data_IF_100784192008
#
_entry.id   IF_100784192008
#
_cell.length_a   1.000
_cell.length_b   1.000
_cell.length_c   1.000
_cell.angle_alpha   90.00
_cell.angle_beta   90.00
_cell.angle_gamma   90.00
#
_symmetry.space_group_name_H-M   'P 1'
#
loop_
_entity.id
_entity.type
_entity.pdbx_description
1 polymer ?
#
# COMPACT_ATOMS: atom_id res chain seq x y z
N UNK A 1 -2.48 -7.84 -36.48
CA UNK A 1 -1.34 -6.68 -35.38
C UNK A 1 -1.96 -6.69 -33.78
N UNK A 2 -0.81 -7.05 -33.25
CA UNK A 2 -1.53 -6.95 -31.69
C UNK A 2 -1.22 -5.20 -31.31
N UNK A 3 -2.74 -5.11 -30.68
CA UNK A 3 -3.44 -3.51 -29.81
C UNK A 3 -2.17 -3.38 -29.32
N UNK A 4 -1.43 -2.43 -29.51
CA UNK A 4 -0.67 -1.38 -28.71
C UNK A 4 -1.28 -1.38 -27.09
N UNK A 5 -0.93 -1.57 -25.96
CA UNK A 5 -0.90 -1.81 -24.72
C UNK A 5 -1.01 -0.50 -23.91
N UNK A 6 -2.19 0.07 -23.92
CA UNK A 6 -2.84 1.36 -23.77
C UNK A 6 -1.80 2.01 -22.61
N UNK A 7 -1.18 2.81 -22.50
CA UNK A 7 -0.17 3.30 -21.13
C UNK A 7 -1.19 3.50 -20.12
N UNK A 8 -1.22 2.77 -19.07
CA UNK A 8 -2.34 3.17 -17.64
C UNK A 8 -1.66 4.19 -17.05
N UNK A 9 -0.18 4.67 -16.90
CA UNK A 9 0.43 5.37 -16.27
C UNK A 9 0.16 6.97 -15.94
N UNK A 10 -0.13 7.19 -15.22
CA UNK A 10 -0.37 9.02 -14.88
C UNK A 10 0.57 9.65 -15.45
N UNK A 11 0.21 10.79 -16.21
CA UNK A 11 -1.13 11.23 -16.49
C UNK A 11 -2.08 10.85 -17.23
N UNK A 12 -1.91 9.55 -17.69
CA UNK A 12 -3.15 8.91 -18.45
C UNK A 12 -4.33 8.80 -17.81
N UNK A 13 -5.45 8.12 -18.13
CA UNK A 13 -6.75 8.21 -17.49
C UNK A 13 -6.44 6.59 -16.86
N UNK A 14 -7.03 5.98 -15.65
CA UNK A 14 -8.32 6.71 -14.88
C UNK A 14 -7.57 7.66 -14.29
N UNK A 15 -6.25 7.93 -14.27
CA UNK A 15 -5.47 8.85 -13.08
C UNK A 15 -6.06 10.25 -13.13
N UNK A 16 -6.60 10.85 -11.99
CA UNK A 16 -6.86 12.06 -11.84
C UNK A 16 -5.72 13.26 -11.15
N UNK A 17 -5.24 14.16 -11.54
CA UNK A 17 -4.68 15.12 -10.74
C UNK A 17 -4.91 15.36 -9.19
N UNK A 18 -4.08 15.11 -8.38
CA UNK A 18 -4.38 15.38 -6.85
C UNK A 18 -4.31 17.25 -6.54
N UNK A 19 -5.88 17.56 -6.32
CA UNK A 19 -5.79 19.00 -5.68
C UNK A 19 -4.54 18.91 -4.59
N UNK A 20 -3.77 19.40 -4.47
CA UNK A 20 -2.77 19.89 -3.64
C UNK A 20 -3.13 20.71 -2.45
N UNK A 21 -3.47 20.61 -1.09
CA UNK A 21 -3.11 21.67 0.08
C UNK A 21 -2.13 22.73 0.09
N UNK A 22 -2.10 23.88 0.12
CA UNK A 22 -1.24 24.62 0.06
C UNK A 22 -1.20 25.51 1.34
N UNK A 23 -0.52 25.62 2.51
CA UNK A 23 0.87 24.57 2.08
C UNK A 23 1.05 23.27 2.25
N UNK A 24 1.40 21.97 1.86
CA UNK A 24 1.60 20.93 1.91
C UNK A 24 1.41 20.70 3.69
N UNK A 25 0.81 19.21 3.29
CA UNK A 25 0.17 18.49 4.11
C UNK A 25 1.16 17.01 4.04
N UNK A 26 0.99 16.12 5.04
CA UNK A 26 1.88 15.02 4.98
C UNK A 26 1.00 14.25 5.95
N UNK A 27 1.00 12.83 6.06
CA UNK A 27 0.95 11.81 6.42
C UNK A 27 2.34 10.82 7.07
N UNK A 28 2.42 10.53 8.26
CA UNK A 28 3.44 8.89 8.64
C UNK A 28 2.53 7.87 8.64
N UNK A 29 2.91 6.86 7.27
CA UNK A 29 2.50 5.60 7.20
C UNK A 29 2.78 4.29 7.58
N UNK A 30 2.62 3.55 8.75
CA UNK A 30 2.90 2.16 9.09
C UNK A 30 2.69 1.10 8.10
N UNK A 31 3.96 0.47 8.02
CA UNK A 31 4.06 -0.54 7.16
C UNK A 31 4.72 -1.61 8.04
N UNK A 32 4.80 -2.79 7.90
CA UNK A 32 5.47 -3.69 8.54
C UNK A 32 7.05 -3.94 7.32
N UNK A 33 7.88 -4.47 8.25
CA UNK A 33 9.20 -4.53 7.04
C UNK A 33 9.47 -6.08 7.26
N UNK A 34 9.92 -6.72 5.99
CA UNK A 34 10.78 -8.16 6.16
C UNK A 34 11.75 -8.13 7.30
N UNK A 35 11.56 -9.25 7.85
CA UNK A 35 12.45 -9.68 9.05
C UNK A 35 14.03 -10.62 7.81
N UNK A 36 13.67 -11.12 6.96
CA UNK A 36 15.12 -11.38 6.48
C UNK A 36 15.45 -11.08 5.70
N UNK A 37 15.25 -9.22 5.38
CA UNK A 37 15.78 -8.16 4.60
C UNK A 37 17.09 -7.51 5.42
N UNK A 38 18.12 -7.06 5.05
CA UNK A 38 19.20 -5.97 5.42
C UNK A 38 18.50 -4.40 5.75
N UNK A 39 17.15 -4.48 4.31
CA UNK A 39 16.65 -3.43 4.30
C UNK A 39 15.48 -2.81 4.73
N UNK A 40 14.74 -2.06 5.03
CA UNK A 40 13.37 -1.55 5.75
C UNK A 40 12.65 -1.45 4.55
N UNK A 41 12.41 -2.96 4.11
CA UNK A 41 11.42 -3.28 2.73
C UNK A 41 10.14 -3.76 2.92
N UNK A 42 8.91 -3.63 2.79
CA UNK A 42 7.90 -4.39 3.11
C UNK A 42 7.68 -5.74 3.32
N UNK A 43 6.98 -6.04 4.18
CA UNK A 43 6.67 -7.63 4.49
C UNK A 43 6.47 -8.46 3.25
N UNK A 44 7.09 -9.15 2.44
CA UNK A 44 6.87 -9.69 1.20
C UNK A 44 6.78 -11.05 1.53
N UNK A 45 7.64 -11.88 2.60
CA UNK A 45 7.99 -12.87 2.97
C UNK A 45 6.45 -14.12 3.85
N UNK A 46 5.85 -12.73 4.67
CA UNK A 46 4.81 -13.24 5.27
C UNK A 46 3.45 -14.46 4.95
N UNK A 47 3.37 -15.48 4.43
CA UNK A 47 2.63 -15.42 4.27
C UNK A 47 1.16 -14.99 4.78
N UNK A 48 -0.11 -15.29 4.10
CA UNK A 48 -1.08 -15.00 4.59
C UNK A 48 -1.70 -13.47 5.42
N UNK A 49 -0.34 -12.58 5.58
CA UNK A 49 -0.81 -10.79 5.92
C UNK A 49 0.57 -10.30 5.64
N UNK A 50 1.57 -11.00 3.87
CA UNK A 50 1.69 -10.30 3.35
C UNK A 50 1.28 -8.97 2.61
N UNK A 51 1.69 -7.77 2.18
CA UNK A 51 1.03 -6.48 1.79
C UNK A 51 1.75 -5.68 0.60
N UNK A 52 1.53 -5.76 -0.57
CA UNK A 52 1.79 -4.65 -1.84
C UNK A 52 2.52 -3.19 -1.02
N UNK A 53 1.97 -2.69 -0.07
CA UNK A 53 2.04 -1.17 0.07
C UNK A 53 3.16 -1.75 1.13
N UNK A 54 4.05 -0.24 1.06
CA UNK A 54 3.98 0.79 0.15
C UNK A 54 4.39 -0.04 -1.66
N UNK A 55 3.96 0.14 -2.31
CA UNK A 55 4.45 -0.74 -3.86
C UNK A 55 5.55 0.62 -4.83
N UNK A 56 6.50 0.07 -4.27
CA UNK A 56 7.53 1.09 -4.54
C UNK A 56 7.63 0.80 -6.23
N UNK A 57 7.65 -0.54 -6.96
CA UNK A 57 7.90 -0.77 -7.85
C UNK A 57 6.90 -0.24 -8.74
N UNK A 58 6.02 0.60 -8.85
CA UNK A 58 5.18 1.29 -9.68
C UNK A 58 4.83 2.91 -8.66
N UNK A 59 5.46 2.99 -7.72
CA UNK A 59 5.32 3.94 -7.15
C UNK A 59 3.69 4.21 -6.33
N UNK A 60 3.10 3.15 -6.16
CA UNK A 60 1.70 3.49 -5.65
C UNK A 60 1.36 2.87 -4.20
N UNK A 61 0.28 3.35 -3.87
CA UNK A 61 -0.28 2.99 -2.67
C UNK A 61 -1.69 3.03 -2.79
N UNK A 62 -1.85 1.96 -2.24
CA UNK A 62 -3.65 1.42 -2.52
C UNK A 62 -4.25 0.51 -3.68
N UNK A 63 -3.01 0.75 -4.34
CA UNK A 63 -3.65 -0.07 -5.62
C UNK A 63 -3.91 -1.25 -5.46
N UNK A 64 -2.98 -2.10 -5.31
CA UNK A 64 -2.89 -3.37 -4.84
C UNK A 64 -3.61 -4.30 -3.87
N UNK A 65 -3.27 -3.22 -2.88
CA UNK A 65 -4.05 -3.29 -1.73
C UNK A 65 -5.11 -2.29 -0.59
N UNK A 66 -5.65 -3.06 -0.14
CA UNK A 66 -6.82 -2.41 0.37
C UNK A 66 -6.32 -1.85 1.72
N UNK A 67 -5.18 -1.53 2.30
CA UNK A 67 -4.29 -0.40 3.41
C UNK A 67 -4.75 0.95 3.49
N UNK A 68 -5.44 0.60 4.77
CA UNK A 68 -5.38 2.42 4.99
C UNK A 68 -6.66 2.93 4.24
N UNK A 69 -7.37 2.38 3.42
CA UNK A 69 -8.95 3.54 2.89
C UNK A 69 -9.25 5.01 3.33
N UNK A 70 -9.65 4.91 4.39
CA UNK A 70 -9.96 6.24 5.50
C UNK A 70 -8.44 7.18 5.23
N UNK A 71 -7.32 6.91 5.15
CA UNK A 71 -6.28 7.78 4.97
C UNK A 71 -6.15 7.97 3.44
N UNK A 72 -6.67 7.02 2.96
CA UNK A 72 -6.23 7.56 1.29
C UNK A 72 -7.57 8.58 0.54
N UNK A 73 -8.37 8.26 1.04
CA UNK A 73 -9.57 9.04 1.01
C UNK A 73 -9.49 10.24 1.92
N UNK A 74 -9.07 10.09 2.79
CA UNK A 74 -8.57 11.81 3.66
C UNK A 74 -7.69 12.15 2.79
N UNK A 75 -6.44 11.85 2.02
CA UNK A 75 -5.34 12.76 1.10
C UNK A 75 -6.18 13.09 -0.40
N UNK A 76 -7.16 12.22 -0.89
CA UNK A 76 -8.12 13.30 -1.97
C UNK A 76 -8.60 14.25 -1.32
N UNK A 77 -9.12 13.83 -0.38
CA UNK A 77 -10.28 14.70 0.05
C UNK A 77 -9.54 16.39 0.51
N UNK A 78 -8.33 15.92 0.99
CA UNK A 78 -7.68 17.43 1.67
C UNK A 78 -6.44 17.42 0.93
N UNK A 79 -6.18 17.05 0.03
CA UNK A 79 -5.05 17.60 -1.08
C UNK A 79 -4.00 17.13 -0.19
N UNK A 80 -3.42 16.08 0.57
CA UNK A 80 -2.30 16.09 0.77
C UNK A 80 -1.08 15.27 0.07
N UNK A 81 -0.32 16.01 0.13
CA UNK A 81 0.87 15.64 -0.57
C UNK A 81 1.88 14.77 -0.40
N UNK A 82 2.39 14.77 0.30
CA UNK A 82 3.15 13.85 1.53
C UNK A 82 2.56 12.76 1.89
N UNK A 83 3.30 11.28 1.93
CA UNK A 83 3.36 10.25 2.47
C UNK A 83 4.62 9.51 2.56
N UNK A 84 4.56 9.45 4.61
CA UNK A 84 6.45 9.20 4.76
C UNK A 84 5.62 8.10 5.62
N UNK A 85 6.67 7.15 5.09
CA UNK A 85 6.84 5.70 5.76
C UNK A 85 7.40 5.08 6.46
N UNK A 86 7.04 4.89 7.51
CA UNK A 86 6.98 4.34 8.84
C UNK A 86 7.46 2.90 8.95
N UNK A 87 8.69 2.55 9.45
CA UNK A 87 8.11 0.76 9.75
C UNK A 87 8.83 0.27 11.33
N UNK A 88 8.83 -0.82 12.31
CA UNK A 88 9.67 -1.14 12.77
C UNK A 88 10.56 -2.27 12.44
N UNK A 89 11.67 -1.85 12.92
CA UNK A 89 13.50 -2.23 12.25
C UNK A 89 13.95 -2.87 14.03
N UNK A 90 14.36 -3.71 14.62
CA UNK A 90 15.20 -4.05 15.77
C UNK A 90 14.05 -3.63 17.19
N UNK A 91 13.36 -3.86 16.65
CA UNK A 91 11.83 -2.73 17.73
C UNK A 91 11.86 -1.63 18.01
N UNK A 92 12.69 -0.93 17.17
CA UNK A 92 12.30 1.18 16.78
C UNK A 92 11.21 0.92 15.63
N UNK A 93 10.74 2.22 15.94
CA UNK A 93 10.47 2.74 14.76
C UNK A 93 11.47 3.37 14.12
N UNK A 94 11.33 3.73 12.85
CA UNK A 94 12.13 4.16 11.52
C UNK A 94 10.91 4.71 10.50
N UNK A 95 11.66 5.93 10.13
CA UNK A 95 11.35 6.45 8.67
C UNK A 95 11.74 5.91 8.06
N UNK A 96 11.53 5.69 6.50
CA UNK A 96 12.50 4.85 5.44
C UNK A 96 12.26 5.74 4.23
N UNK A 97 11.40 6.68 3.82
CA UNK A 97 11.21 7.39 2.48
C UNK A 97 9.92 8.11 2.83
N UNK A 98 9.75 8.45 1.44
CA UNK A 98 8.58 9.43 1.30
C UNK A 98 7.84 8.48 -0.39
N UNK A 99 6.73 8.99 -0.59
CA UNK A 99 5.74 9.31 -1.60
C UNK A 99 5.32 10.93 -1.86
N UNK A 100 5.85 11.97 -2.86
CA UNK A 100 5.20 13.18 -3.33
C UNK A 100 4.19 12.31 -4.19
N UNK A 101 2.43 12.27 -3.73
CA UNK A 101 1.57 12.24 -4.27
C UNK A 101 1.25 13.16 -5.27
N UNK A 102 0.55 12.62 -6.42
CA UNK A 102 0.60 13.61 -7.62
C UNK A 102 -0.54 13.19 -8.22
N UNK A 103 -1.22 11.84 -8.40
CA UNK A 103 -2.28 11.66 -8.91
C UNK A 103 -3.38 10.36 -8.23
N UNK A 104 -4.34 10.31 -8.13
CA UNK A 104 -5.52 9.19 -7.72
C UNK A 104 -6.20 8.97 -8.86
N UNK A 105 -7.27 7.92 -8.73
CA UNK A 105 -7.34 7.06 -9.29
C UNK A 105 -8.86 6.40 -7.98
N UNK A 106 -9.53 5.87 -8.52
CA UNK A 106 -11.00 5.36 -8.38
C UNK A 106 -10.38 3.61 -8.33
N UNK A 107 -10.58 3.47 -6.91
CA UNK A 107 -10.34 1.56 -6.77
C UNK A 107 -11.34 1.16 -6.92
N UNK A 108 -10.56 -0.32 -7.08
CA UNK A 108 -11.94 -1.30 -7.19
C UNK A 108 -12.95 -1.51 -6.31
N UNK A 109 -12.93 -1.12 -5.50
CA UNK A 109 -13.82 -0.74 -3.98
C UNK A 109 -14.61 0.48 -4.16
N UNK A 110 -14.11 1.45 -4.88
CA UNK A 110 -14.45 3.07 -4.66
C UNK A 110 -16.12 2.94 -4.19
N UNK A 111 -16.93 2.64 -5.33
CA UNK A 111 -18.61 2.51 -5.06
C UNK A 111 -18.98 1.77 -3.99
N UNK A 112 -18.30 1.47 -2.70
CA UNK A 112 -18.08 0.24 -1.19
C UNK A 112 -17.49 1.75 -0.30
N UNK A 113 -17.18 2.89 -0.77
CA UNK A 113 -16.51 3.57 0.37
C UNK A 113 -15.47 4.00 0.08
N UNK A 114 -15.45 4.74 -0.66
CA UNK A 114 -14.17 6.01 -1.34
C UNK A 114 -12.92 4.99 -1.23
N UNK A 115 -13.11 3.88 -1.90
CA UNK A 115 -11.63 3.33 -1.68
C UNK A 115 -10.60 4.28 -3.45
N UNK A 116 -9.61 4.91 -3.16
CA UNK A 116 -9.25 5.39 -4.10
C UNK A 116 -7.32 4.27 -4.15
N UNK A 117 -6.85 4.69 -5.11
CA UNK A 117 -5.78 4.33 -5.24
C UNK A 117 -4.74 5.61 -5.86
N UNK A 118 -3.32 5.92 -5.08
CA UNK A 118 -2.31 6.96 -5.15
C UNK A 118 -1.27 6.04 -6.26
N UNK A 119 -0.92 7.81 -6.54
CA UNK A 119 0.03 7.46 -7.84
C UNK A 119 1.04 8.57 -6.91
N UNK A 120 2.29 8.29 -6.98
CA UNK A 120 3.25 9.33 -6.28
C UNK A 120 4.13 9.58 -8.04
N UNK A 121 4.67 10.95 -8.22
CA UNK A 121 5.23 11.13 -8.88
C UNK A 121 6.96 11.52 -9.02
N UNK A 122 7.17 11.32 -7.28
CA UNK A 122 8.53 11.20 -6.67
C UNK A 122 8.43 10.28 -5.22
N UNK A 123 8.95 8.85 -6.17
CA UNK A 123 9.53 8.19 -4.62
C UNK A 123 11.15 8.60 -4.32
N UNK A 124 11.09 8.27 -3.23
CA UNK A 124 12.60 8.29 -2.41
C UNK A 124 11.96 7.62 -1.08
N UNK A 125 13.55 6.87 -1.00
CA UNK A 125 13.91 6.26 0.13
C UNK A 125 15.13 6.07 0.49
N UNK A 126 15.20 6.12 1.72
CA UNK A 126 16.58 6.04 2.07
C UNK A 126 17.05 4.96 2.81
N UNK A 127 18.52 4.72 2.94
CA UNK A 127 19.30 3.48 3.67
C UNK A 127 20.48 4.07 4.46
N UNK A 128 20.77 4.86 5.71
CA UNK A 128 19.96 3.69 6.57
C UNK A 128 18.79 4.80 6.51
N UNK A 129 17.89 4.27 7.34
CA UNK A 129 16.52 4.49 8.28
C UNK A 129 16.87 5.19 9.47
N UNK A 130 15.87 6.37 9.37
CA UNK A 130 16.16 7.49 10.38
C UNK A 130 14.80 6.50 11.78
N UNK A 131 15.57 6.74 12.70
CA UNK A 131 14.65 5.99 14.27
C UNK A 131 13.71 7.40 14.33
N UNK A 132 12.66 7.49 14.48
CA UNK A 132 11.64 8.73 14.84
C UNK A 132 12.27 9.16 15.96
N UNK A 133 12.81 8.92 16.91
CA UNK A 133 13.63 9.67 18.06
C UNK A 133 14.88 10.61 17.49
N UNK A 134 15.49 10.28 16.39
CA UNK A 134 16.56 11.02 16.06
C UNK A 134 16.21 11.97 14.92
N UNK A 135 14.80 12.12 14.75
CA UNK A 135 14.39 13.06 13.88
C UNK A 135 14.70 14.57 14.44
N UNK A 136 14.86 16.01 13.87
CA UNK A 136 14.65 17.59 14.96
C UNK A 136 13.09 17.58 15.43
N UNK A 137 13.14 17.95 16.48
CA UNK A 137 12.60 18.95 17.18
C UNK A 137 11.36 19.53 15.82
N UNK A 138 10.08 20.07 16.10
CA UNK A 138 9.07 19.43 17.18
C UNK A 138 9.11 18.10 16.06
N UNK A 139 9.41 17.45 15.50
CA UNK A 139 8.78 16.36 14.37
C UNK A 139 8.71 15.08 15.15
N UNK A 140 10.27 14.76 16.14
CA UNK A 140 10.29 13.84 16.94
C UNK A 140 9.11 13.67 17.91
N UNK A 141 9.19 14.79 18.35
CA UNK A 141 7.47 14.44 19.72
C UNK A 141 6.45 13.83 18.97
N UNK A 142 6.02 14.29 18.18
CA UNK A 142 5.22 14.18 17.30
C UNK A 142 4.85 12.46 16.93
N UNK A 143 6.35 12.27 16.10
CA UNK A 143 6.47 11.30 15.78
C UNK A 143 6.20 9.97 16.56
N UNK A 144 7.32 9.60 17.67
CA UNK A 144 7.37 9.05 18.42
C UNK A 144 6.01 8.43 19.14
N UNK A 145 4.93 9.35 19.19
CA UNK A 145 3.49 9.06 20.16
C UNK A 145 2.84 7.83 19.13
N UNK A 146 2.33 7.08 19.85
CA UNK A 146 1.89 5.70 19.40
C UNK A 146 0.76 6.18 18.45
N UNK A 147 0.85 5.30 17.73
CA UNK A 147 -0.32 5.43 16.01
C UNK A 147 0.16 4.33 15.58
N UNK A 148 -1.32 3.71 15.19
CA UNK A 148 -1.49 2.05 14.52
C UNK A 148 -0.96 1.79 13.10
N UNK A 149 -1.71 2.74 12.34
CA UNK A 149 -1.75 2.86 11.03
C UNK A 149 -0.73 4.26 10.17
N UNK A 150 -1.59 5.00 10.33
CA UNK A 150 -1.16 6.58 10.08
C UNK A 150 -1.27 7.44 11.15
N UNK A 151 -0.66 8.37 11.27
CA UNK A 151 -1.22 9.98 11.49
C UNK A 151 -0.52 11.08 10.83
N UNK A 152 -1.64 12.06 10.69
CA UNK A 152 -1.61 13.28 10.12
C UNK A 152 -0.63 14.19 10.50
N UNK A 153 0.32 14.84 9.74
CA UNK A 153 1.20 15.86 9.94
C UNK A 153 0.41 17.16 10.12
N UNK A 154 1.03 18.60 10.53
CA UNK A 154 1.12 19.66 10.13
C UNK A 154 1.57 20.16 9.15
N UNK A 155 1.43 21.28 8.35
CA UNK A 155 2.33 21.54 7.48
C UNK A 155 4.01 22.15 7.59
N UNK A 156 3.90 22.47 8.99
CA UNK A 156 5.50 22.50 9.87
C UNK A 156 6.41 21.02 9.74
N UNK A 157 5.62 20.40 10.71
CA UNK A 157 5.94 18.98 10.64
C UNK A 157 6.22 18.13 9.30
N UNK A 158 5.36 18.28 8.22
CA UNK A 158 5.78 18.02 6.57
C UNK A 158 7.01 18.70 6.36
N UNK A 159 7.29 19.24 6.17
CA UNK A 159 8.61 20.33 6.13
C UNK A 159 9.58 20.02 6.59
N UNK A 160 9.78 19.81 7.77
CA UNK A 160 10.51 19.80 8.55
C UNK A 160 11.40 18.12 8.33
N UNK A 161 9.87 16.89 7.94
CA UNK A 161 10.22 15.85 7.85
C UNK A 161 10.92 15.91 6.16
N UNK A 162 10.44 16.53 5.34
CA UNK A 162 11.37 16.59 3.70
C UNK A 162 12.65 17.52 4.18
N UNK A 163 12.76 18.17 4.53
CA UNK A 163 13.89 18.79 5.25
C UNK A 163 15.27 17.65 5.09
N UNK A 164 14.49 16.97 6.18
CA UNK A 164 15.22 15.27 7.03
C UNK A 164 15.95 14.76 5.87
N UNK A 165 15.01 14.68 5.03
CA UNK A 165 14.81 13.25 4.25
C UNK A 165 16.07 14.04 2.96
N UNK A 166 15.26 14.64 2.17
CA UNK A 166 15.54 15.05 0.95
C UNK A 166 16.77 15.55 0.86
N UNK A 167 18.17 15.48 1.31
CA UNK A 167 19.38 15.84 1.46
C UNK A 167 20.15 14.18 1.09
N UNK A 168 19.39 13.51 1.30
CA UNK A 168 19.76 12.16 2.24
C UNK A 168 19.99 11.39 0.50
N UNK A 169 20.97 10.60 -0.01
CA UNK A 169 21.39 9.57 -1.02
C UNK A 169 19.82 8.84 -0.90
N UNK A 170 19.15 8.53 -2.48
CA UNK A 170 17.94 7.83 -2.71
C UNK A 170 18.58 6.61 -2.89
N UNK A 171 18.14 5.63 -2.27
CA UNK A 171 18.29 4.72 -2.00
C UNK A 171 16.89 3.32 -2.82
N UNK A 172 16.47 4.07 -3.47
CA UNK A 172 15.37 3.19 -4.49
C UNK A 172 15.87 2.13 -5.28
N UNK A 173 16.79 2.29 -5.55
CA UNK A 173 17.29 0.86 -6.51
C UNK A 173 17.55 0.02 -5.92
N UNK A 174 18.45 -0.04 -4.39
CA UNK A 174 18.40 -0.66 -3.93
C UNK A 174 17.49 -1.67 -2.83
N UNK A 175 16.35 -0.92 -2.64
CA UNK A 175 15.09 -1.10 -2.59
C UNK A 175 14.34 -2.27 -2.86
N UNK A 176 14.39 -1.68 -4.45
CA UNK A 176 13.56 -2.48 -5.99
C UNK A 176 14.55 -3.78 -5.70
N UNK A 177 15.82 -3.96 -5.69
CA UNK A 177 16.64 -5.05 -5.98
C UNK A 177 16.38 -5.85 -4.70
N UNK A 178 16.17 -5.65 -3.49
CA UNK A 178 15.78 -6.30 -2.24
C UNK A 178 14.29 -7.03 -2.40
N UNK A 179 13.39 -5.97 -2.80
CA UNK A 179 12.52 -6.75 -3.15
C UNK A 179 11.89 -8.24 -4.05
N UNK A 180 12.93 -7.79 -5.03
CA UNK A 180 12.85 -8.86 -5.87
C UNK A 180 14.00 -10.13 -5.76
N UNK A 181 14.57 -9.61 -4.41
CA UNK A 181 15.31 -10.62 -4.42
C UNK A 181 14.54 -12.08 -3.23
N UNK A 182 13.80 -10.99 -2.43
CA UNK A 182 13.15 -11.42 -1.37
C UNK A 182 11.49 -12.42 -2.50
N UNK A 183 11.33 -12.13 -3.37
CA UNK A 183 10.08 -12.45 -4.01
C UNK A 183 10.79 -13.39 -5.01
N UNK A 184 11.67 -13.48 -5.31
CA UNK A 184 12.76 -14.89 -5.86
C UNK A 184 12.64 -16.28 -4.82
N UNK A 185 13.12 -15.59 -3.45
CA UNK A 185 12.92 -16.32 -2.50
C UNK A 185 11.83 -17.18 -2.24
N UNK A 186 10.52 -16.48 -2.04
CA UNK A 186 9.37 -17.15 -2.09
C UNK A 186 8.58 -17.94 -3.10
N UNK A 187 8.97 -17.24 -3.86
CA UNK A 187 8.56 -18.33 -5.26
C UNK A 187 9.43 -19.70 -4.90
N UNK A 188 10.54 -19.83 -5.35
CA UNK A 188 11.50 -20.75 -5.20
C UNK A 188 10.76 -21.73 -3.69
N UNK A 189 10.33 -21.15 -2.52
CA UNK A 189 9.61 -22.38 -1.39
C UNK A 189 8.19 -22.68 -1.55
N UNK A 190 7.52 -21.76 -2.46
CA UNK A 190 6.34 -22.04 -2.53
C UNK A 190 5.48 -22.09 -3.88
N UNK A 191 6.32 -21.64 -4.87
CA UNK A 191 5.96 -21.29 -6.10
C UNK A 191 5.03 -20.40 -6.55
N UNK A 192 5.28 -19.35 -5.43
CA UNK A 192 4.46 -17.70 -5.75
C UNK A 192 5.43 -16.74 -5.32
N UNK A 193 5.27 -15.36 -6.21
CA UNK A 193 6.31 -14.22 -5.17
C UNK A 193 5.36 -14.35 -4.05
N UNK A 194 4.01 -14.08 -4.01
CA UNK A 194 2.99 -13.78 -2.94
C UNK A 194 2.34 -14.81 -2.85
N UNK A 195 2.06 -15.31 -1.80
CA UNK A 195 1.55 -16.95 -1.34
C UNK A 195 -0.07 -16.46 -1.11
N UNK A 196 -0.14 -15.60 -0.42
CA UNK A 196 -1.59 -14.59 -0.25
C UNK A 196 -2.40 -14.26 -1.42
N UNK A 197 -1.64 -13.83 -2.80
CA UNK A 197 -2.60 -13.56 -4.22
C UNK A 197 -2.41 -14.71 -4.95
N UNK A 198 -1.64 -15.72 -4.62
CA UNK A 198 -0.87 -16.47 -5.76
C UNK A 198 -0.40 -16.33 -6.89
N UNK A 199 0.01 -15.10 -6.31
CA UNK A 199 0.92 -14.30 -7.64
C UNK A 199 2.49 -14.44 -8.05
N UNK A 200 2.58 -14.98 -8.86
CA UNK A 200 4.06 -15.64 -9.97
C UNK A 200 4.76 -14.74 -10.00
N UNK A 201 3.98 -13.33 -10.86
CA UNK A 201 4.79 -12.44 -11.58
C UNK A 201 4.65 -11.11 -10.51
N UNK A 202 6.28 -9.89 -10.25
CA UNK A 202 6.10 -9.02 -9.63
C UNK A 202 4.70 -7.83 -9.46
N UNK A 203 4.18 -6.79 -8.79
CA UNK A 203 3.47 -6.08 -9.09
C UNK A 203 3.83 -4.84 -9.90
N UNK A 204 3.77 -4.70 -10.88
CA UNK A 204 4.03 -4.44 -12.26
C UNK A 204 3.01 -3.24 -12.42
N UNK A 205 3.81 -2.57 -13.47
CA UNK A 205 2.05 -1.38 -14.51
C UNK A 205 1.21 -2.21 -15.30
N UNK A 206 1.82 -2.95 -15.54
CA UNK A 206 1.09 -4.33 -17.04
C UNK A 206 0.03 -5.01 -15.82
N UNK A 207 0.39 -4.96 -14.28
CA UNK A 207 -0.87 -6.27 -13.81
C UNK A 207 -1.64 -5.15 -13.29
N UNK A 208 -1.30 -3.81 -13.08
CA UNK A 208 -2.06 -2.45 -12.50
C UNK A 208 -3.31 -2.35 -13.47
N UNK A 209 -3.50 -2.50 -14.54
CA UNK A 209 -4.55 -2.56 -15.52
C UNK A 209 -5.48 -3.09 -14.72
N UNK A 210 -5.53 -4.60 -14.76
CA UNK A 210 -6.86 -4.98 -13.78
C UNK A 210 -7.35 -4.62 -12.53
N UNK A 211 -6.36 -3.62 -12.05
CA UNK A 211 -6.56 -2.83 -10.70
C UNK A 211 -7.48 -1.75 -10.37
N UNK A 212 -7.24 -0.93 -12.26
CA UNK A 212 -8.15 0.14 -12.24
C UNK A 212 -8.88 0.59 -12.70
N UNK A 213 -9.48 -1.33 -13.52
CA UNK A 213 -11.08 -0.99 -14.01
C UNK A 213 -12.25 -0.77 -12.97
N UNK A 214 -12.67 0.41 -12.94
CA UNK A 214 -13.82 0.66 -11.95
C UNK A 214 -14.69 -0.53 -12.64
N UNK A 215 -15.04 -1.54 -12.20
CA UNK A 215 -16.71 -2.00 -12.19
C UNK A 215 -17.46 -1.05 -11.67
N UNK A 216 -18.59 -0.64 -12.50
CA UNK A 216 -20.06 -0.07 -12.42
C UNK A 216 -20.88 -1.35 -11.20
N UNK A 217 -20.08 -1.82 -10.36
CA UNK A 217 -21.04 -2.46 -8.83
C UNK A 217 -21.68 -1.15 -8.63
N UNK A 218 -22.62 -0.93 -8.67
CA UNK A 218 -23.60 -0.23 -8.11
C UNK A 218 -23.61 -0.14 -6.34
N UNK A 219 -23.78 1.18 -5.97
CA UNK A 219 -24.09 1.61 -4.21
C UNK A 219 -24.29 -0.24 -3.59
N UNK A 220 -22.68 -0.80 -2.64
CA UNK A 220 -23.06 -2.17 -2.47
C UNK A 220 -22.29 -1.58 -1.23
N UNK A 221 -22.90 -2.99 -0.19
CA UNK A 221 -22.44 -3.11 1.00
C UNK A 221 -20.80 -2.56 1.21
N UNK A 222 -20.70 -1.72 2.01
CA UNK A 222 -19.19 -1.71 2.60
C UNK A 222 -18.28 -3.08 3.08
N UNK A 223 -17.48 -3.49 2.13
CA UNK A 223 -16.94 -4.41 2.79
C UNK A 223 -15.86 -4.20 3.87
N UNK A 224 -15.69 -5.10 5.23
CA UNK A 224 -14.82 -5.00 6.05
C UNK A 224 -13.17 -5.39 5.71
N UNK A 225 -12.02 -4.44 6.15
CA UNK A 225 -10.68 -4.73 5.66
C UNK A 225 -10.43 -5.77 6.46
N UNK A 226 -11.17 -6.29 7.34
CA UNK A 226 -10.74 -8.15 8.36
C UNK A 226 -12.04 -9.02 8.59
N UNK A 227 -11.33 -10.27 8.44
CA UNK A 227 -12.32 -11.32 8.91
C UNK A 227 -11.88 -12.03 10.09
N UNK A 228 -13.10 -12.34 10.74
CA UNK A 228 -12.82 -12.61 12.42
C UNK A 228 -12.14 -14.09 12.28
N UNK A 229 -12.69 -14.90 11.08
CA UNK A 229 -12.33 -16.41 11.09
C UNK A 229 -11.17 -15.84 10.34
N UNK A 230 -10.73 -14.95 9.55
CA UNK A 230 -9.76 -15.53 8.37
C UNK A 230 -9.77 -15.75 7.59
N UNK A 231 -10.80 -15.90 7.41
CA UNK A 231 -11.02 -16.41 5.67
C UNK A 231 -12.38 -15.70 4.96
N UNK A 232 -12.04 -15.55 3.90
CA UNK A 232 -12.56 -15.00 2.78
C UNK A 232 -13.09 -15.88 2.09
N UNK A 233 -14.95 -15.72 1.25
CA UNK A 233 -15.11 -16.68 0.18
C UNK A 233 -15.07 -15.61 -0.67
N UNK A 234 -15.12 -16.03 -2.01
CA UNK A 234 -15.41 -15.78 -3.52
C UNK A 234 -16.87 -15.55 -3.63
N UNK A 235 -17.51 -14.69 -3.87
CA UNK A 235 -19.31 -14.55 -4.64
C UNK A 235 -19.11 -15.34 -5.92
N UNK A 236 -18.11 -15.52 -6.83
CA UNK A 236 -17.87 -15.79 -8.68
C UNK A 236 -17.50 -17.33 -8.25
N UNK A 237 -16.17 -17.73 -7.68
CA UNK A 237 -15.68 -19.18 -7.82
C UNK A 237 -16.21 -19.58 -6.87
N UNK A 238 -16.78 -19.30 -5.60
CA UNK A 238 -16.58 -19.83 -4.25
C UNK A 238 -15.92 -20.66 -3.63
N UNK A 239 -14.26 -19.96 -3.98
CA UNK A 239 -13.62 -20.80 -3.28
C UNK A 239 -13.10 -19.80 -2.01
N UNK A 240 -12.66 -20.21 -0.80
CA UNK A 240 -12.36 -19.88 -0.08
C UNK A 240 -10.74 -19.62 0.17
N UNK A 241 -10.69 -18.49 0.77
CA UNK A 241 -9.20 -17.79 0.59
C UNK A 241 -8.82 -17.10 2.22
N UNK A 242 -7.61 -18.10 2.61
CA UNK A 242 -7.43 -17.63 3.78
C UNK A 242 -6.46 -16.22 3.78
N UNK A 243 -6.61 -15.52 4.77
CA UNK A 243 -6.05 -13.93 4.74
C UNK A 243 -6.30 -13.25 5.72
N UNK A 244 -5.47 -12.59 6.20
CA UNK A 244 -5.64 -11.34 7.72
C UNK A 244 -6.47 -10.44 6.93
N UNK A 245 -6.52 -9.75 5.95
CA UNK A 245 -6.84 -8.79 5.29
C UNK A 245 -7.68 -8.89 4.13
N UNK A 246 -8.69 -8.17 4.07
CA UNK A 246 -9.25 -7.88 2.08
C UNK A 246 -8.25 -7.88 1.31
N UNK A 247 -7.92 -8.96 0.31
CA UNK A 247 -7.48 -8.84 -0.72
C UNK A 247 -8.49 -8.32 -2.07
N UNK A 248 -8.28 -7.07 -3.02
CA UNK A 248 -8.86 -6.87 -4.52
C UNK A 248 -9.42 -8.02 -4.78
N UNK A 249 -8.32 -9.11 -5.34
CA UNK A 249 -8.24 -9.98 -6.01
C UNK A 249 -8.86 -10.76 -5.72
N UNK A 250 -9.20 -12.01 -6.16
CA UNK A 250 -9.55 -13.59 -5.91
C UNK A 250 -8.41 -14.43 -6.31
N UNK A 251 -7.43 -14.52 -5.43
CA UNK A 251 -6.40 -15.42 -5.99
C UNK A 251 -6.75 -16.57 -7.04
N UNK A 252 -7.77 -17.12 -6.84
CA UNK A 252 -8.24 -18.73 -7.88
C UNK A 252 -8.69 -18.20 -9.21
N UNK A 253 -9.79 -17.18 -9.41
CA UNK A 253 -10.72 -16.56 -10.19
C UNK A 253 -10.12 -15.36 -10.98
N UNK A 254 -9.15 -14.89 -10.09
CA UNK A 254 -8.96 -13.08 -10.75
C UNK A 254 -9.87 -12.19 -10.53
N UNK A 255 -11.44 -12.63 -10.26
CA UNK A 255 -12.42 -11.71 -9.98
C UNK A 255 -12.11 -10.48 -9.06
N UNK A 256 -12.36 -9.10 -9.67
CA UNK A 256 -11.97 -7.93 -8.60
C UNK A 256 -13.12 -7.49 -7.87
N UNK A 257 -12.79 -7.42 -6.38
CA UNK A 257 -14.21 -7.12 -5.66
C UNK A 257 -14.72 -8.22 -4.71
N UNK A 258 -14.67 -9.09 -5.39
CA UNK A 258 -15.40 -10.53 -5.67
C UNK A 258 -15.77 -11.01 -4.08
N UNK A 259 -14.48 -10.72 -2.98
CA UNK A 259 -14.28 -11.36 -1.97
C UNK A 259 -14.85 -10.94 -0.78
N UNK A 260 -15.67 -11.62 0.44
CA UNK A 260 -16.36 -11.42 1.77
C UNK A 260 -15.92 -12.02 2.71
N UNK A 261 -16.06 -11.46 3.75
CA UNK A 261 -15.59 -12.44 5.10
C UNK A 261 -16.59 -13.48 5.77
N UNK A 262 -16.09 -14.80 5.52
CA UNK A 262 -16.78 -15.94 5.61
C UNK A 262 -17.36 -15.39 7.45
N UNK A 263 -18.81 -15.48 7.77
CA UNK A 263 -19.47 -15.47 8.93
C UNK A 263 -18.75 -16.14 10.14
N UNK A 264 -18.99 -15.75 11.44
CA UNK A 264 -18.52 -16.37 12.48
C UNK A 264 -19.71 -17.26 12.75
N UNK A 265 -19.68 -18.87 12.53
CA UNK A 265 -20.74 -19.53 13.28
C UNK A 265 -21.02 -19.48 14.79
N UNK A 266 -21.97 -18.76 14.90
CA UNK A 266 -22.11 -19.02 16.58
C UNK A 266 -22.58 -20.24 16.83
N UNK A 267 -22.19 -20.92 17.53
CA UNK A 267 -22.52 -21.82 18.24
C UNK A 267 -21.18 -23.29 18.26
N UNK A 268 -20.07 -23.11 17.38
CA UNK A 268 -19.43 -24.16 17.29
C UNK A 268 -18.02 -23.74 18.66
N UNK A 269 -18.17 -24.33 20.21
CA UNK A 269 -17.26 -23.89 20.76
C UNK A 269 -16.05 -25.03 20.83
#
# INVERSE_FOLDING_TARGET
MPKSKRDIRPPHEPWQPLRVAEPPLGYLSFFYSDGLSPLAVREVTRPYDNKSDPNIETGTYGLFSTCQRSMRASIVKRGVKYLFFVCRRDNVRVVTGYYRVAWYADGVLHAQGADYALAADEVHFIDPPIRLSNLPEPIASVAVRPFRLARRLSTDNTAALLHTLEPRPNALVQYLAEIDRLERFQRFHSGYRYVSWQQEEPFTWDLAVQYLVAKENGAGIVVPNASRTGFWQCDTCRQFVANKALLKRCPYCGTMGSLRPVPQLDGVS
#
